data_IF_704648255160
#
_entry.id   IF_704648255160
#
_cell.length_a   1.000
_cell.length_b   1.000
_cell.length_c   1.000
_cell.angle_alpha   90.00
_cell.angle_beta   90.00
_cell.angle_gamma   90.00
#
_symmetry.space_group_name_H-M   'P 1'
#
loop_
_entity.id
_entity.type
_entity.pdbx_description
1 polymer ?
#
# COMPACT_ATOMS: atom_id res chain seq x y z
N UNK A 1 -2.44 6.92 -47.53
CA UNK A 1 -1.71 8.27 -46.60
C UNK A 1 -2.54 8.19 -45.50
N UNK A 2 -2.07 7.74 -44.52
CA UNK A 2 -2.75 6.77 -42.78
C UNK A 2 -2.15 6.47 -42.15
N UNK A 3 -1.28 6.61 -41.83
CA UNK A 3 -0.74 5.79 -40.59
C UNK A 3 -0.71 7.09 -38.86
N UNK A 4 -1.46 6.57 -38.14
CA UNK A 4 -1.56 6.93 -36.96
C UNK A 4 -0.75 5.77 -35.61
N UNK A 5 -0.08 6.63 -35.10
CA UNK A 5 0.32 5.67 -34.35
C UNK A 5 -0.04 5.36 -33.28
N UNK A 6 -0.45 3.99 -32.49
CA UNK A 6 -0.64 3.95 -31.50
C UNK A 6 0.20 4.08 -30.42
N UNK A 7 0.57 4.78 -29.99
CA UNK A 7 1.85 4.59 -28.62
C UNK A 7 0.36 4.02 -27.42
N UNK A 8 0.69 3.11 -27.17
CA UNK A 8 0.50 2.19 -26.23
C UNK A 8 0.59 3.23 -24.85
N UNK A 9 -0.76 2.68 -24.03
CA UNK A 9 -0.55 3.79 -22.61
C UNK A 9 0.57 3.49 -20.98
N UNK A 10 1.46 2.40 -21.75
CA UNK A 10 2.88 2.50 -21.02
C UNK A 10 3.86 3.36 -21.26
N UNK A 11 3.84 4.03 -22.36
CA UNK A 11 4.76 4.83 -22.73
C UNK A 11 4.44 6.04 -22.41
N UNK A 12 3.46 6.63 -21.98
CA UNK A 12 3.08 7.97 -21.22
C UNK A 12 3.35 8.05 -19.59
N UNK A 13 4.04 7.15 -18.79
CA UNK A 13 4.12 6.79 -17.47
C UNK A 13 5.86 7.02 -17.05
N UNK A 14 6.47 6.29 -18.71
CA UNK A 14 8.20 6.67 -18.54
C UNK A 14 8.43 7.90 -19.05
N UNK A 15 7.66 8.87 -19.61
CA UNK A 15 8.07 9.88 -20.43
C UNK A 15 7.77 11.28 -19.39
N UNK A 16 6.54 11.12 -18.85
CA UNK A 16 6.56 12.03 -17.81
C UNK A 16 7.11 12.54 -16.32
N UNK A 17 8.52 11.82 -16.61
CA UNK A 17 9.50 12.48 -15.41
C UNK A 17 10.04 13.61 -16.03
N UNK A 18 9.69 14.73 -16.60
CA UNK A 18 9.53 15.67 -17.04
C UNK A 18 8.82 16.81 -16.24
N UNK A 19 10.38 17.59 -15.46
CA UNK A 19 10.14 18.85 -14.43
C UNK A 19 8.75 19.39 -14.26
N UNK A 20 8.60 18.93 -12.90
CA UNK A 20 7.32 19.76 -12.19
C UNK A 20 8.34 20.68 -11.46
N UNK A 21 7.92 21.98 -11.98
CA UNK A 21 8.76 23.30 -11.28
C UNK A 21 8.42 23.09 -9.45
N UNK A 22 9.85 23.48 -8.67
CA UNK A 22 10.20 23.08 -7.90
C UNK A 22 9.63 24.17 -7.18
N UNK A 23 8.88 24.76 -6.08
CA UNK A 23 8.16 25.98 -5.78
C UNK A 23 9.83 26.93 -5.12
N UNK A 24 9.73 28.16 -5.38
CA UNK A 24 11.13 28.86 -5.12
C UNK A 24 11.58 28.90 -3.72
N UNK A 25 12.74 28.04 -3.45
CA UNK A 25 13.28 28.09 -2.15
C UNK A 25 13.45 29.24 -1.26
N UNK A 26 12.80 29.91 -0.43
CA UNK A 26 12.89 30.96 0.71
C UNK A 26 13.61 30.40 1.64
N UNK A 27 14.79 29.74 1.36
CA UNK A 27 15.27 29.57 2.77
C UNK A 27 17.10 29.21 2.79
N UNK A 28 17.73 29.76 3.67
CA UNK A 28 18.94 29.75 3.38
C UNK A 28 19.58 28.62 2.94
N UNK A 29 20.87 28.76 1.97
CA UNK A 29 21.63 27.55 1.45
C UNK A 29 21.94 26.03 2.45
N UNK A 30 21.36 24.81 1.96
CA UNK A 30 22.08 23.90 2.72
C UNK A 30 23.42 24.04 3.45
N UNK A 31 23.30 24.27 4.26
CA UNK A 31 25.01 23.79 4.83
C UNK A 31 25.13 22.43 4.30
N UNK A 32 26.60 22.35 3.93
CA UNK A 32 26.79 21.18 3.47
C UNK A 32 27.32 19.92 4.64
N UNK A 33 26.09 19.55 4.85
CA UNK A 33 26.37 18.78 6.11
C UNK A 33 27.07 17.44 6.01
N UNK A 34 28.15 17.57 7.29
CA UNK A 34 29.08 16.79 7.27
C UNK A 34 29.23 15.74 6.88
N UNK A 35 30.38 14.73 6.89
CA UNK A 35 30.53 13.57 6.57
C UNK A 35 30.38 12.39 7.64
N UNK A 36 29.56 11.48 7.95
CA UNK A 36 28.83 10.66 8.83
C UNK A 36 30.07 10.02 9.56
N UNK A 37 29.75 9.89 10.93
CA UNK A 37 30.10 8.74 11.69
C UNK A 37 30.45 7.19 11.45
N UNK A 38 29.35 7.10 10.83
CA UNK A 38 29.08 6.00 10.16
C UNK A 38 29.38 5.45 8.54
N UNK A 39 30.32 6.11 8.48
CA UNK A 39 31.26 6.21 6.91
C UNK A 39 30.16 5.79 5.74
N UNK A 40 29.35 5.84 5.58
CA UNK A 40 27.99 5.16 4.41
C UNK A 40 27.54 6.65 4.52
N UNK A 41 27.83 6.98 2.66
CA UNK A 41 27.32 7.99 2.40
C UNK A 41 26.14 7.92 1.64
N UNK A 42 24.94 8.87 0.78
CA UNK A 42 23.72 8.19 0.40
C UNK A 42 23.81 7.67 -0.52
N UNK A 43 25.08 7.93 -1.72
CA UNK A 43 25.51 6.87 -2.72
C UNK A 43 25.84 5.42 -2.39
N UNK A 44 26.38 4.88 -1.56
CA UNK A 44 26.64 3.91 -0.62
C UNK A 44 25.32 3.16 -0.45
N UNK A 45 24.28 3.57 0.21
CA UNK A 45 22.89 3.51 0.72
C UNK A 45 22.60 3.34 -0.59
N UNK A 46 22.23 4.22 -1.87
CA UNK A 46 21.41 3.43 -2.62
C UNK A 46 22.42 2.26 -3.68
N UNK A 47 23.59 2.01 -3.35
CA UNK A 47 24.27 0.86 -4.11
C UNK A 47 23.92 -0.42 -3.28
N UNK A 48 23.29 -0.11 -1.92
CA UNK A 48 23.49 -1.40 -1.12
C UNK A 48 21.49 -1.70 -1.50
N UNK A 49 20.77 -0.95 -2.09
CA UNK A 49 19.51 -0.98 -2.19
C UNK A 49 19.57 -2.09 -3.25
N UNK A 50 20.14 -0.87 -4.25
CA UNK A 50 20.38 -1.64 -6.10
C UNK A 50 20.65 -3.27 -5.59
N UNK A 51 21.81 -3.68 -4.98
CA UNK A 51 22.07 -4.95 -4.79
C UNK A 51 21.15 -5.85 -4.38
N UNK A 52 19.80 -5.41 -3.34
CA UNK A 52 18.83 -6.15 -2.73
C UNK A 52 17.81 -5.79 -3.62
N UNK A 53 17.92 -5.21 -4.84
CA UNK A 53 16.56 -5.02 -5.59
C UNK A 53 17.09 -5.89 -6.93
N UNK A 54 16.56 -7.06 -7.09
CA UNK A 54 16.90 -8.01 -8.14
C UNK A 54 15.70 -7.49 -9.74
N UNK A 55 15.96 -7.92 -10.65
CA UNK A 55 15.34 -7.88 -12.01
C UNK A 55 13.86 -8.05 -11.92
N UNK A 56 13.95 -9.58 -11.28
CA UNK A 56 12.75 -10.21 -11.67
C UNK A 56 12.59 -10.61 -9.75
N UNK A 57 11.14 -10.19 -9.03
CA UNK A 57 10.98 -10.38 -7.55
C UNK A 57 9.94 -11.76 -7.34
N UNK A 58 11.05 -12.77 -7.73
CA UNK A 58 10.41 -14.43 -7.80
C UNK A 58 9.31 -14.61 -6.29
N UNK A 59 9.92 -14.20 -5.06
CA UNK A 59 8.92 -14.46 -4.22
C UNK A 59 7.53 -13.70 -4.34
N UNK A 60 7.77 -12.31 -5.04
CA UNK A 60 6.26 -11.56 -4.89
C UNK A 60 5.30 -12.37 -6.07
N UNK A 61 6.07 -13.02 -7.22
CA UNK A 61 5.54 -13.87 -8.19
C UNK A 61 4.53 -15.11 -7.48
N UNK A 62 5.43 -15.75 -6.86
CA UNK A 62 5.17 -17.05 -6.34
C UNK A 62 3.97 -16.45 -5.40
N UNK A 63 3.84 -15.36 -4.93
CA UNK A 63 2.72 -14.97 -3.25
C UNK A 63 1.59 -14.48 -4.34
N UNK A 64 1.73 -14.30 -5.76
CA UNK A 64 1.00 -13.66 -6.37
C UNK A 64 0.21 -14.75 -6.80
N UNK A 65 0.70 -16.28 -6.72
CA UNK A 65 0.14 -17.71 -6.81
C UNK A 65 -0.67 -18.23 -5.82
N UNK A 66 0.14 -17.95 -4.93
CA UNK A 66 -0.26 -18.58 -3.40
C UNK A 66 -1.96 -17.99 -3.07
N UNK A 67 -1.53 -16.61 -2.98
CA UNK A 67 -2.50 -15.93 -2.17
C UNK A 67 -4.22 -16.43 -2.76
N UNK A 68 -4.34 -16.17 -4.26
CA UNK A 68 -5.54 -16.32 -4.98
C UNK A 68 -5.79 -17.96 -4.79
N UNK A 69 -4.55 -18.85 -5.07
CA UNK A 69 -5.14 -20.18 -4.35
C UNK A 69 -5.40 -20.67 -3.19
N UNK A 70 -5.16 -19.91 -2.12
CA UNK A 70 -5.29 -19.83 -0.70
C UNK A 70 -7.11 -19.35 -1.02
N UNK A 71 -6.84 -18.55 -1.05
CA UNK A 71 -8.12 -17.42 -1.26
C UNK A 71 -9.40 -18.48 -1.64
N UNK A 72 -9.34 -19.00 -2.61
CA UNK A 72 -10.01 -20.02 -3.81
C UNK A 72 -10.38 -21.55 -3.14
N UNK A 73 -9.07 -21.48 -2.08
CA UNK A 73 -9.65 -23.33 -1.36
C UNK A 73 -10.32 -22.52 -0.23
N UNK A 74 -9.56 -21.57 0.55
CA UNK A 74 -10.75 -21.84 1.86
C UNK A 74 -11.92 -21.13 1.55
N UNK A 75 -12.29 -20.52 0.65
CA UNK A 75 -13.91 -20.13 -0.02
C UNK A 75 -14.28 -21.54 -0.50
N UNK A 76 -14.15 -21.94 -1.33
CA UNK A 76 -14.68 -23.34 -1.71
C UNK A 76 -14.55 -24.80 -0.44
N UNK A 77 -13.95 -24.65 0.61
CA UNK A 77 -14.35 -24.87 2.01
C UNK A 77 -15.29 -24.84 2.58
N UNK A 78 -15.39 -23.03 2.59
CA UNK A 78 -17.05 -22.35 3.19
C UNK A 78 -17.92 -22.74 2.62
N UNK A 79 -17.97 -22.70 1.39
CA UNK A 79 -19.17 -22.92 0.80
C UNK A 79 -19.77 -24.48 0.78
N UNK A 80 -18.77 -25.16 0.72
CA UNK A 80 -18.80 -26.97 0.48
C UNK A 80 -19.25 -27.38 2.34
N UNK A 81 -19.51 -26.01 3.48
CA UNK A 81 -19.41 -27.16 4.37
C UNK A 81 -18.77 -27.54 5.06
N UNK A 82 -17.12 -27.68 4.69
CA UNK A 82 -16.58 -28.10 5.08
C UNK A 82 -14.99 -28.14 6.25
N UNK A 83 -15.60 -26.44 6.52
CA UNK A 83 -15.14 -25.37 7.45
C UNK A 83 -16.14 -24.63 7.90
N UNK A 84 -16.71 -24.06 9.34
CA UNK A 84 -17.13 -23.26 9.50
C UNK A 84 -17.20 -21.74 8.95
N UNK A 85 -17.82 -20.76 8.86
CA UNK A 85 -17.62 -19.33 8.30
C UNK A 85 -16.84 -18.78 8.93
N UNK A 86 -16.97 -18.52 9.94
CA UNK A 86 -16.54 -17.92 10.95
C UNK A 86 -14.72 -18.17 10.96
N UNK A 87 -14.37 -19.22 10.63
CA UNK A 87 -12.58 -19.41 10.51
C UNK A 87 -12.33 -19.08 9.50
N UNK A 88 -12.87 -19.51 7.96
CA UNK A 88 -12.64 -18.92 6.93
C UNK A 88 -12.75 -17.65 6.86
N UNK A 89 -13.37 -16.85 7.69
CA UNK A 89 -13.41 -15.55 7.31
C UNK A 89 -12.20 -14.60 8.01
N UNK A 90 -12.00 -15.19 9.24
CA UNK A 90 -10.57 -15.04 9.90
C UNK A 90 -9.28 -15.54 9.26
N UNK A 91 -9.34 -16.69 8.34
CA UNK A 91 -7.87 -16.80 7.32
C UNK A 91 -8.13 -15.61 6.49
N UNK A 92 -9.42 -15.53 5.60
CA UNK A 92 -9.46 -14.48 4.51
C UNK A 92 -9.32 -13.10 4.79
N UNK A 93 -9.09 -13.29 5.90
CA UNK A 93 -8.84 -11.50 6.65
C UNK A 93 -7.45 -11.23 6.33
N UNK A 94 -6.87 -12.22 6.75
CA UNK A 94 -5.27 -12.48 6.81
C UNK A 94 -4.73 -12.84 5.11
N UNK A 95 -5.05 -13.16 4.54
CA UNK A 95 -5.13 -13.75 2.90
C UNK A 95 -5.51 -12.10 2.18
N UNK A 96 -6.61 -11.47 2.38
CA UNK A 96 -6.87 -10.19 1.82
C UNK A 96 -5.94 -8.87 2.81
N UNK A 97 -5.48 -8.57 3.50
CA UNK A 97 -4.56 -7.90 4.17
C UNK A 97 -2.88 -8.16 3.08
N UNK A 98 -2.57 -9.74 3.02
CA UNK A 98 -1.40 -10.34 2.43
C UNK A 98 -1.02 -10.04 0.82
N UNK A 99 -2.64 -9.75 0.68
CA UNK A 99 -2.72 -8.78 -0.93
C UNK A 99 -2.53 -7.35 -1.65
N UNK A 100 -2.32 -7.07 -0.47
CA UNK A 100 -1.56 -5.36 -0.31
C UNK A 100 -0.04 -5.29 -0.62
N UNK A 101 0.31 -6.29 -0.19
CA UNK A 101 1.92 -6.76 -0.41
C UNK A 101 2.34 -6.60 -2.32
N UNK A 102 1.18 -7.71 -3.07
CA UNK A 102 1.34 -7.54 -4.36
C UNK A 102 1.17 -6.06 -4.88
N UNK A 103 0.38 -5.55 -4.52
CA UNK A 103 -0.21 -4.14 -4.73
C UNK A 103 1.16 -2.97 -4.47
N UNK A 104 1.67 -3.21 -3.16
CA UNK A 104 2.68 -2.25 -2.74
C UNK A 104 3.64 -2.84 -3.83
N UNK A 105 4.66 -4.10 -4.17
CA UNK A 105 5.44 -4.10 -5.07
C UNK A 105 4.63 -3.64 -6.37
N UNK A 106 3.47 -3.75 -6.76
CA UNK A 106 3.80 -3.30 -7.93
C UNK A 106 3.73 -1.78 -8.56
N UNK A 107 3.35 -1.18 -7.86
CA UNK A 107 3.26 0.35 -7.16
C UNK A 107 4.31 0.85 -7.94
N UNK A 108 5.62 0.28 -7.28
CA UNK A 108 7.45 0.64 -7.29
C UNK A 108 7.95 -0.11 -8.02
N UNK A 109 7.64 -0.82 -9.30
CA UNK A 109 7.85 -1.86 -10.47
C UNK A 109 9.22 -2.99 -9.60
N UNK A 110 8.85 -2.91 -8.41
CA UNK A 110 9.56 -4.30 -8.08
C UNK A 110 9.34 -5.24 -8.50
N UNK A 111 7.94 -6.42 -9.29
CA UNK A 111 7.71 -7.11 -9.64
C UNK A 111 8.55 -7.47 -10.79
N UNK A 112 8.59 -6.56 -11.51
CA UNK A 112 10.11 -7.10 -13.05
C UNK A 112 10.43 -5.28 -12.90
N UNK A 113 11.67 -5.34 -12.30
CA UNK A 113 12.31 -4.18 -12.60
C UNK A 113 13.01 -3.49 -13.67
N UNK A 114 13.16 -2.89 -14.19
CA UNK A 114 14.11 -1.93 -15.42
C UNK A 114 13.60 -2.96 -16.83
N UNK A 115 13.03 -3.44 -16.97
CA UNK A 115 12.71 -4.46 -18.22
C UNK A 115 11.58 -3.25 -18.66
N UNK A 116 11.13 -2.49 -19.52
CA UNK A 116 9.84 -2.14 -20.13
C UNK A 116 8.69 -2.94 -21.17
N UNK A 117 9.49 -3.71 -21.70
CA UNK A 117 8.80 -4.72 -22.54
C UNK A 117 7.81 -5.32 -21.28
N UNK A 118 8.10 -5.83 -20.28
CA UNK A 118 7.33 -6.31 -19.36
C UNK A 118 7.02 -6.06 -17.93
N UNK A 119 6.78 -4.61 -18.02
CA UNK A 119 6.08 -3.68 -16.85
C UNK A 119 4.46 -3.86 -16.78
N UNK A 120 4.10 -4.96 -18.37
CA UNK A 120 2.31 -5.37 -17.36
C UNK A 120 2.48 -6.44 -16.87
N UNK A 121 3.79 -6.72 -16.41
CA UNK A 121 3.52 -8.05 -15.23
C UNK A 121 3.09 -7.04 -13.85
N UNK A 122 3.72 -6.06 -13.95
CA UNK A 122 3.62 -5.32 -12.36
C UNK A 122 1.97 -4.79 -12.28
N UNK A 123 1.26 -4.41 -13.53
CA UNK A 123 0.69 -3.82 -13.65
C UNK A 123 -1.04 -5.34 -13.26
N UNK A 124 -0.25 -6.43 -13.83
CA UNK A 124 -1.48 -7.89 -13.32
C UNK A 124 -0.95 -7.55 -12.10
N UNK A 125 0.10 -8.14 -11.54
CA UNK A 125 -0.19 -8.84 -9.87
C UNK A 125 -0.83 -7.29 -9.31
N UNK A 126 -0.69 -5.83 -9.75
CA UNK A 126 -0.97 -5.16 -8.84
C UNK A 126 -2.80 -5.33 -9.14
N UNK A 127 -3.36 -5.53 -10.09
CA UNK A 127 -4.42 -6.03 -10.27
C UNK A 127 -5.28 -7.18 -9.17
N UNK A 128 -4.10 -8.30 -9.28
CA UNK A 128 -4.26 -9.40 -9.16
C UNK A 128 -4.61 -9.23 -6.61
N UNK A 129 -3.66 -8.34 -6.23
CA UNK A 129 -3.30 -7.75 -5.43
C UNK A 129 -4.72 -6.66 -4.28
N UNK A 130 -5.41 -5.97 -5.53
CA UNK A 130 -6.15 -5.31 -5.50
C UNK A 130 -7.50 -5.56 -5.34
N UNK A 131 -7.71 -6.79 -6.26
CA UNK A 131 -9.07 -7.59 -6.26
C UNK A 131 -9.40 -8.38 -5.26
N UNK A 132 -8.20 -8.92 -4.33
CA UNK A 132 -7.99 -9.49 -3.12
C UNK A 132 -8.06 -9.03 -2.13
N UNK A 133 -8.26 -7.14 -1.79
CA UNK A 133 -8.64 -6.46 -1.33
C UNK A 133 -10.07 -6.14 -1.18
N UNK A 134 -10.97 -6.55 -2.51
CA UNK A 134 -11.97 -5.90 -2.95
C UNK A 134 -12.20 -4.04 -3.22
N UNK A 135 -11.13 -3.82 -3.69
CA UNK A 135 -10.64 -2.68 -3.85
C UNK A 135 -9.91 -2.61 -5.75
N UNK A 136 -10.30 -1.79 -6.71
CA UNK A 136 -10.01 -1.09 -7.76
C UNK A 136 -8.39 -1.10 -7.63
N UNK A 137 -7.60 -1.26 -8.69
CA UNK A 137 -5.78 -1.08 -8.81
C UNK A 137 -5.88 0.48 -8.77
N UNK A 138 -6.37 1.26 -9.36
CA UNK A 138 -6.39 2.73 -9.37
C UNK A 138 -6.18 3.21 -8.61
N UNK A 139 -7.15 3.07 -7.69
CA UNK A 139 -7.20 3.19 -6.14
C UNK A 139 -6.21 3.28 -5.25
N UNK A 140 -5.60 2.47 -5.15
CA UNK A 140 -4.46 2.53 -4.54
C UNK A 140 -3.18 2.84 -5.07
N UNK A 141 -2.67 2.13 -6.79
CA UNK A 141 -1.74 3.00 -6.92
C UNK A 141 -1.39 4.64 -7.16
N UNK A 142 -2.82 5.19 -7.51
CA UNK A 142 -2.58 7.07 -7.44
C UNK A 142 -2.43 7.27 -6.29
N UNK A 143 -3.46 6.84 -4.92
CA UNK A 143 -2.84 7.45 -3.92
C UNK A 143 -1.67 6.77 -2.93
N UNK A 144 -1.03 5.78 -3.02
CA UNK A 144 -0.05 5.25 -3.14
C UNK A 144 1.26 6.11 -3.22
N UNK A 145 1.16 6.67 -4.61
CA UNK A 145 2.36 7.48 -5.40
C UNK A 145 2.05 8.63 -4.84
N UNK A 146 1.03 9.44 -4.76
CA UNK A 146 0.95 10.22 -4.08
C UNK A 146 1.24 10.57 -2.38
N UNK A 147 0.99 9.89 -1.52
CA UNK A 147 1.44 9.30 -0.26
C UNK A 147 3.05 9.61 -0.10
N UNK A 148 3.59 8.73 -1.17
CA UNK A 148 5.12 9.19 -1.26
C UNK A 148 5.55 10.61 -1.75
N UNK A 149 4.89 11.21 -2.00
CA UNK A 149 5.10 12.26 -2.60
C UNK A 149 5.26 13.40 -1.79
N UNK A 150 4.39 13.29 -0.96
CA UNK A 150 3.53 14.22 0.12
C UNK A 150 3.32 13.89 1.75
N UNK A 151 4.21 12.64 2.00
CA UNK A 151 3.92 11.95 3.12
C UNK A 151 4.01 12.62 4.38
N UNK A 152 2.70 12.53 5.21
CA UNK A 152 2.68 13.05 6.40
C UNK A 152 2.08 14.76 6.26
N UNK A 153 1.91 15.29 5.57
CA UNK A 153 1.39 16.81 5.09
C UNK A 153 -0.28 16.66 4.65
N UNK A 154 -0.71 17.85 4.94
CA UNK A 154 -2.33 17.66 4.43
C UNK A 154 -2.29 17.76 3.06
N UNK A 155 -1.47 17.46 1.59
CA UNK A 155 -1.99 16.97 0.79
C UNK A 155 -1.57 14.77 0.25
N UNK A 156 -1.05 14.42 1.82
CA UNK A 156 -1.11 13.06 1.98
C UNK A 156 -2.35 12.81 1.84
N UNK A 157 -2.48 11.78 0.83
CA UNK A 157 -4.44 11.15 0.85
C UNK A 157 -4.29 10.21 2.27
N UNK A 158 -3.42 9.77 2.42
CA UNK A 158 -3.06 9.04 4.08
C UNK A 158 -3.52 9.90 5.45
N UNK A 159 -3.48 11.00 5.04
CA UNK A 159 -3.58 11.95 6.30
C UNK A 159 -4.74 11.72 7.17
N UNK A 160 -5.97 11.31 6.27
CA UNK A 160 -7.14 10.69 7.05
C UNK A 160 -7.17 9.96 7.92
N UNK A 161 -6.04 9.15 8.18
CA UNK A 161 -5.92 8.43 8.78
C UNK A 161 -5.35 8.80 10.46
N UNK A 162 -4.87 9.98 10.47
CA UNK A 162 -4.04 11.04 11.70
C UNK A 162 -4.87 10.65 12.97
N UNK A 163 -4.78 10.44 13.97
CA UNK A 163 -5.48 10.39 15.22
C UNK A 163 -5.17 9.30 16.04
N UNK A 164 -6.01 9.27 17.02
CA UNK A 164 -6.02 8.39 18.07
C UNK A 164 -6.55 6.79 17.47
N UNK A 165 -5.79 5.79 17.71
CA UNK A 165 -6.31 4.16 16.93
C UNK A 165 -8.50 4.47 16.98
N UNK A 166 -8.82 5.09 18.22
CA UNK A 166 -10.26 4.76 18.59
C UNK A 166 -11.02 5.67 17.24
N UNK A 167 -9.90 6.95 16.82
CA UNK A 167 -10.30 8.01 15.66
C UNK A 167 -10.24 6.66 14.14
N UNK A 168 -9.09 6.09 13.93
CA UNK A 168 -9.05 5.40 13.41
C UNK A 168 -9.73 4.26 12.93
N UNK A 169 -10.33 3.92 14.12
CA UNK A 169 -11.46 3.27 14.28
C UNK A 169 -13.00 3.74 13.26
N UNK A 170 -13.28 4.64 13.91
CA UNK A 170 -14.45 4.89 13.23
C UNK A 170 -14.15 5.60 12.15
N UNK A 171 -13.08 5.86 11.65
CA UNK A 171 -12.95 6.58 10.22
C UNK A 171 -13.29 5.14 9.05
N UNK A 172 -12.20 3.72 9.85
CA UNK A 172 -12.42 2.57 8.88
C UNK A 172 -14.08 2.14 9.11
N UNK A 173 -14.80 2.46 9.79
CA UNK A 173 -16.35 1.92 9.57
C UNK A 173 -17.26 2.87 8.57
N UNK A 174 -16.95 4.35 8.99
CA UNK A 174 -17.12 5.50 7.71
C UNK A 174 -16.52 4.83 6.15
N UNK A 175 -15.26 4.37 5.96
CA UNK A 175 -14.90 4.09 4.85
C UNK A 175 -15.40 2.87 4.21
N UNK A 176 -15.28 1.80 5.47
CA UNK A 176 -16.53 0.80 4.97
C UNK A 176 -17.79 0.77 4.60
N UNK A 177 -18.62 1.92 4.57
CA UNK A 177 -19.32 2.32 4.02
C UNK A 177 -19.81 2.82 3.19
N UNK A 178 -18.96 3.60 2.62
CA UNK A 178 -18.52 4.46 1.78
C UNK A 178 -18.14 3.93 0.28
N UNK A 179 -17.24 3.01 1.07
CA UNK A 179 -16.34 2.02 0.48
C UNK A 179 -17.10 0.81 -0.55
N UNK A 180 -18.87 1.02 -0.41
CA UNK A 180 -19.70 0.43 -0.90
C UNK A 180 -20.49 0.94 -2.25
N UNK A 181 -20.00 2.78 -2.06
CA UNK A 181 -21.05 3.34 -3.14
C UNK A 181 -20.10 3.33 -4.82
N UNK A 182 -19.99 2.90 -5.86
CA UNK A 182 -18.71 3.52 -6.87
C UNK A 182 -18.61 5.01 -6.79
N UNK A 183 -17.28 4.76 -6.85
CA UNK A 183 -16.38 6.38 -7.23
C UNK A 183 -17.68 7.07 -7.79
N UNK A 184 -17.91 7.15 -9.29
CA UNK A 184 -18.86 7.38 -9.86
C UNK A 184 -19.99 8.18 -9.70
N UNK A 185 -20.60 7.40 -8.13
CA UNK A 185 -21.49 8.05 -7.81
C UNK A 185 -21.77 9.12 -6.40
N UNK A 186 -20.32 8.97 -6.05
CA UNK A 186 -20.33 9.95 -5.04
C UNK A 186 -20.15 11.18 -5.83
N UNK A 187 -20.00 11.42 -6.82
CA UNK A 187 -21.06 12.96 -7.36
C UNK A 187 -22.01 13.78 -6.89
N UNK A 188 -22.76 12.38 -6.23
CA UNK A 188 -24.27 12.79 -6.66
C UNK A 188 -24.40 12.86 -4.67
N UNK A 189 -23.84 12.22 -4.16
CA UNK A 189 -23.92 12.30 -2.85
C UNK A 189 -22.95 12.84 -1.82
N UNK A 190 -21.78 13.33 -2.41
CA UNK A 190 -20.87 13.68 -1.68
C UNK A 190 -19.56 14.66 -2.63
N UNK A 191 -20.62 15.40 -3.61
CA UNK A 191 -19.61 16.62 -4.61
C UNK A 191 -18.55 17.12 -3.93
N UNK A 192 -18.52 17.78 -3.17
CA UNK A 192 -16.88 18.32 -2.48
C UNK A 192 -15.56 17.56 -2.10
N UNK A 193 -15.84 16.61 -1.71
CA UNK A 193 -14.91 15.29 -1.45
C UNK A 193 -14.48 14.64 -2.93
N UNK A 194 -15.53 14.57 -3.73
CA UNK A 194 -15.49 13.95 -5.34
C UNK A 194 -14.65 14.44 -5.93
N UNK A 195 -14.69 16.05 -6.17
CA UNK A 195 -14.45 16.89 -6.74
C UNK A 195 -12.37 16.89 -6.37
N UNK A 196 -12.33 16.95 -5.08
CA UNK A 196 -11.17 16.89 -4.82
C UNK A 196 -10.34 15.38 -5.23
N UNK A 197 -10.92 14.48 -4.96
CA UNK A 197 -10.29 13.09 -5.43
C UNK A 197 -10.43 13.17 -7.41
N UNK A 198 -11.00 13.69 -7.37
CA UNK A 198 -11.00 13.72 -9.06
C UNK A 198 -9.74 14.47 -9.91
N UNK A 199 -9.32 15.19 -9.30
CA UNK A 199 -7.65 16.29 -8.93
C UNK A 199 -7.10 14.67 -9.10
N UNK A 200 -6.97 13.90 -8.53
CA UNK A 200 -5.86 12.48 -8.49
C UNK A 200 -6.19 10.88 -9.89
N UNK A 201 -7.65 11.73 -9.84
CA UNK A 201 -8.24 10.29 -10.22
C UNK A 201 -8.75 10.10 -11.73
N UNK A 202 -8.09 9.94 -13.05
CA UNK A 202 -8.79 10.16 -14.38
C UNK A 202 -10.05 9.05 -14.36
N UNK A 203 -11.04 9.78 -15.19
CA UNK A 203 -12.05 9.33 -15.89
C UNK A 203 -12.21 7.93 -15.82
N UNK A 204 -11.48 7.48 -16.48
CA UNK A 204 -11.01 6.07 -16.76
C UNK A 204 -10.51 5.28 -14.98
N UNK A 205 -9.53 5.53 -14.33
CA UNK A 205 -9.53 5.44 -12.99
C UNK A 205 -10.76 5.30 -12.18
N UNK A 206 -11.61 6.31 -12.35
CA UNK A 206 -13.06 6.02 -11.76
C UNK A 206 -14.11 5.16 -12.87
N UNK A 207 -13.99 4.92 -13.46
CA UNK A 207 -14.93 3.66 -13.86
C UNK A 207 -14.15 2.45 -13.32
N UNK A 208 -12.91 2.26 -13.47
CA UNK A 208 -12.37 1.08 -13.01
C UNK A 208 -12.35 0.59 -11.63
N UNK A 209 -12.43 1.87 -10.54
CA UNK A 209 -12.66 1.30 -8.91
C UNK A 209 -14.34 0.88 -8.95
N UNK A 210 -14.88 1.89 -9.78
CA UNK A 210 -16.66 1.88 -9.51
C UNK A 210 -16.66 0.46 -9.97
N UNK A 211 -16.29 -0.52 -11.25
CA UNK A 211 -16.67 -1.29 -11.39
C UNK A 211 -16.53 -2.97 -10.62
N UNK A 212 -15.19 -2.38 -9.79
CA UNK A 212 -14.82 -3.64 -9.13
C UNK A 212 -16.31 -3.62 -7.36
N UNK A 213 -16.75 -1.84 -7.41
CA UNK A 213 -17.17 -1.74 -5.99
C UNK A 213 -19.09 -2.48 -6.96
N UNK A 214 -19.05 -2.29 -8.29
CA UNK A 214 -20.61 -2.48 -8.45
C UNK A 214 -20.40 -4.34 -8.75
N UNK A 215 -19.27 -4.99 -9.01
CA UNK A 215 -19.10 -6.69 -8.62
C UNK A 215 -19.36 -6.84 -7.30
N UNK A 216 -19.02 -6.32 -6.34
CA UNK A 216 -18.88 -6.21 -4.55
C UNK A 216 -20.35 -6.42 -4.57
N UNK A 217 -21.41 -5.66 -5.44
CA UNK A 217 -22.80 -4.98 -5.34
C UNK A 217 -23.39 -5.90 -5.74
N UNK A 218 -23.28 -6.05 -6.64
CA UNK A 218 -23.98 -7.11 -7.34
C UNK A 218 -24.07 -8.52 -6.79
N UNK A 219 -23.14 -9.27 -6.18
CA UNK A 219 -22.45 -10.27 -5.46
C UNK A 219 -23.89 -10.39 -4.24
N UNK A 220 -23.32 -8.81 -3.73
CA UNK A 220 -24.48 -8.67 -2.63
C UNK A 220 -25.92 -9.28 -3.15
N UNK A 221 -26.26 -8.28 -3.71
CA UNK A 221 -28.09 -8.64 -4.14
C UNK A 221 -28.06 -10.18 -4.59
N UNK A 222 -27.02 -10.52 -5.29
CA UNK A 222 -27.42 -12.19 -5.67
C UNK A 222 -27.49 -12.59 -4.50
N UNK A 223 -26.67 -12.35 -3.42
CA UNK A 223 -26.30 -13.86 -2.63
C UNK A 223 -27.57 -13.49 -1.46
N UNK A 224 -28.80 -12.02 -1.22
CA UNK A 224 -29.21 -12.02 -0.93
C UNK A 224 -31.06 -12.52 -1.53
N UNK A 225 -30.94 -12.58 -3.11
CA UNK A 225 -32.05 -12.88 -3.80
C UNK A 225 -31.76 -14.21 -4.28
N UNK A 226 -30.72 -15.21 -3.53
CA UNK A 226 -30.30 -16.59 -3.60
C UNK A 226 -30.22 -17.28 -2.30
N UNK A 227 -30.66 -16.54 -1.06
CA UNK A 227 -30.40 -16.99 0.64
C UNK A 227 -28.96 -17.11 1.20
N UNK A 228 -27.97 -17.17 -0.18
CA UNK A 228 -26.57 -17.14 0.45
C UNK A 228 -25.88 -15.98 1.05
N UNK A 229 -27.04 -14.85 1.64
CA UNK A 229 -26.34 -13.59 2.33
C UNK A 229 -24.77 -13.97 3.25
N UNK A 230 -24.97 -15.08 4.27
CA UNK A 230 -24.33 -15.28 5.07
C UNK A 230 -22.59 -15.74 4.55
N UNK A 231 -22.76 -16.26 3.27
CA UNK A 231 -21.46 -16.93 2.71
C UNK A 231 -20.98 -15.62 1.56
N UNK A 232 -21.67 -14.67 1.74
CA UNK A 232 -20.90 -13.21 1.05
C UNK A 232 -20.34 -12.69 1.85
N UNK A 233 -21.15 -12.52 2.98
CA UNK A 233 -20.73 -12.11 4.23
C UNK A 233 -19.31 -12.16 4.65
N UNK A 234 -19.46 -13.38 5.39
CA UNK A 234 -18.19 -14.70 5.61
C UNK A 234 -17.12 -14.86 4.95
N UNK A 235 -17.27 -14.91 3.84
CA UNK A 235 -16.33 -15.47 2.87
C UNK A 235 -15.91 -13.99 1.41
N UNK A 236 -16.40 -13.17 1.96
CA UNK A 236 -15.91 -12.04 0.90
C UNK A 236 -16.09 -10.38 2.23
N UNK A 237 -17.03 -10.22 2.80
CA UNK A 237 -17.44 -8.79 3.10
C UNK A 237 -16.43 -8.89 4.00
N UNK A 238 -16.67 -9.30 5.36
CA UNK A 238 -16.12 -9.15 6.53
C UNK A 238 -14.56 -9.15 5.83
N UNK A 239 -13.93 -10.00 5.44
CA UNK A 239 -12.44 -10.69 5.13
C UNK A 239 -11.88 -9.36 4.66
N UNK A 240 -12.46 -8.94 3.24
CA UNK A 240 -12.22 -7.56 2.89
C UNK A 240 -12.13 -6.73 3.65
N UNK A 241 -12.78 -6.04 4.40
CA UNK A 241 -13.08 -5.01 5.48
C UNK A 241 -12.23 -5.42 6.50
N UNK A 242 -11.88 -6.48 7.16
CA UNK A 242 -10.98 -6.66 8.26
C UNK A 242 -9.44 -6.69 7.60
N UNK A 243 -8.76 -6.96 6.44
CA UNK A 243 -7.96 -7.18 5.83
C UNK A 243 -7.45 -5.74 5.51
N UNK A 244 -8.62 -4.77 5.32
CA UNK A 244 -8.37 -2.98 4.88
C UNK A 244 -8.20 -2.23 6.33
N UNK A 245 -8.74 -2.71 7.67
CA UNK A 245 -8.17 -2.52 9.20
C UNK A 245 -6.89 -2.85 9.02
N UNK A 246 -6.26 -4.00 9.33
CA UNK A 246 -5.10 -4.31 9.33
C UNK A 246 -3.84 -3.46 8.18
N UNK A 247 -4.67 -3.44 6.96
CA UNK A 247 -4.02 -2.21 6.35
C UNK A 247 -3.72 -0.82 6.81
N UNK A 248 -4.61 -0.12 7.33
CA UNK A 248 -4.60 1.03 7.77
C UNK A 248 -3.96 0.93 9.29
N UNK A 249 -4.04 -0.01 9.87
CA UNK A 249 -3.19 0.19 11.51
C UNK A 249 -1.87 -0.14 10.34
N UNK A 250 -1.06 -1.24 10.18
CA UNK A 250 -0.12 -1.44 9.97
C UNK A 250 0.92 -0.39 8.96
N UNK A 251 0.38 -0.37 7.79
CA UNK A 251 0.91 0.38 7.09
C UNK A 251 0.50 1.93 6.63
N UNK A 252 -0.44 2.26 7.52
CA UNK A 252 -0.97 3.73 7.11
C UNK A 252 -0.90 4.84 8.36
N UNK A 253 -1.08 3.77 9.80
CA UNK A 253 -1.49 4.68 10.92
C UNK A 253 0.14 4.56 11.29
N UNK A 254 0.09 3.30 11.94
CA UNK A 254 1.15 2.94 13.09
C UNK A 254 2.74 3.44 12.22
N UNK A 255 3.07 3.63 11.36
CA UNK A 255 4.33 3.50 10.79
C UNK A 255 4.36 5.03 10.61
N UNK A 256 2.87 6.32 10.59
CA UNK A 256 3.17 7.51 9.99
C UNK A 256 2.97 8.28 11.46
N UNK A 257 2.43 7.21 12.26
CA UNK A 257 1.78 8.10 13.58
C UNK A 257 3.01 9.24 14.23
N UNK A 258 3.32 10.33 15.28
CA UNK A 258 1.92 11.23 14.99
C UNK A 258 1.89 11.95 13.91
N UNK A 259 2.56 11.35 12.91
CA UNK A 259 2.03 12.64 11.25
C UNK A 259 2.78 13.94 11.29
N UNK A 260 3.50 13.74 12.44
CA UNK A 260 5.02 15.14 12.70
C UNK A 260 6.08 15.20 11.89
N UNK A 261 6.39 14.87 11.18
CA UNK A 261 7.73 14.48 9.80
C UNK A 261 7.52 14.19 8.77
N UNK A 262 8.30 14.77 8.56
CA UNK A 262 8.59 14.78 6.15
C UNK A 262 9.67 14.53 5.94
N UNK A 263 10.73 14.73 6.99
CA UNK A 263 12.12 14.06 6.13
C UNK A 263 12.28 13.02 6.09
N UNK A 264 13.14 12.99 5.13
CA UNK A 264 13.45 11.30 4.01
C UNK A 264 13.67 10.12 5.45
N UNK A 265 14.20 10.31 6.76
CA UNK A 265 14.48 9.39 7.71
C UNK A 265 13.72 9.65 8.66
N UNK A 266 12.40 10.24 9.14
CA UNK A 266 11.81 10.40 9.80
C UNK A 266 10.17 10.64 9.62
N UNK A 267 9.95 10.55 8.33
CA UNK A 267 8.28 10.39 7.83
C UNK A 267 7.68 9.46 8.33
N UNK A 268 8.24 8.24 8.70
CA UNK A 268 8.13 6.93 9.08
C UNK A 268 8.59 6.29 9.86
N UNK A 269 8.49 5.26 10.51
CA UNK A 269 8.76 4.71 11.73
C UNK A 269 9.52 2.68 11.46
N UNK A 270 10.16 2.51 12.03
CA UNK A 270 10.72 0.80 11.95
C UNK A 270 10.09 0.47 13.85
N UNK A 271 9.14 -0.51 13.50
CA UNK A 271 8.52 -0.89 14.73
C UNK A 271 8.54 -2.27 14.75
N UNK A 272 9.75 -2.89 15.77
CA UNK A 272 10.20 -3.76 16.04
C UNK A 272 9.47 -4.84 17.27
N UNK A 273 9.00 -6.38 17.39
CA UNK A 273 7.85 -6.92 18.24
C UNK A 273 8.07 -7.92 17.69
N UNK A 274 8.09 -8.76 18.68
CA UNK A 274 7.63 -10.42 18.31
C UNK A 274 6.85 -10.91 17.20
N UNK A 275 7.19 -11.25 16.36
CA UNK A 275 6.05 -12.20 15.10
C UNK A 275 5.87 -10.59 14.29
N UNK A 276 6.35 -9.47 14.49
CA UNK A 276 6.30 -8.33 13.65
C UNK A 276 6.41 -8.62 12.26
N UNK A 277 7.94 -8.80 11.88
CA UNK A 277 8.69 -9.67 10.65
C UNK A 277 8.10 -10.20 9.91
N UNK A 278 7.38 -11.28 10.25
CA UNK A 278 6.14 -12.59 9.44
C UNK A 278 5.04 -12.11 9.60
N UNK A 279 4.18 -11.52 10.67
CA UNK A 279 2.96 -11.02 10.18
C UNK A 279 2.28 -9.49 9.70
N UNK A 280 3.32 -8.73 9.54
CA UNK A 280 3.30 -7.94 8.41
C UNK A 280 4.15 -7.92 6.94
N UNK A 281 4.79 -8.89 6.98
CA UNK A 281 5.43 -9.11 5.61
C UNK A 281 6.18 -8.29 5.67
N UNK A 282 7.18 -7.71 6.63
CA UNK A 282 8.53 -7.04 7.16
C UNK A 282 8.03 -5.67 6.69
N UNK A 283 6.46 -5.41 6.95
CA UNK A 283 6.12 -4.18 6.64
C UNK A 283 6.37 -3.06 8.53
N UNK A 284 6.83 -3.90 9.30
CA UNK A 284 7.20 -3.44 10.20
C UNK A 284 8.69 -2.57 10.73
N UNK A 285 9.11 -2.50 8.64
CA UNK A 285 10.04 -1.72 8.64
C UNK A 285 9.87 -1.20 7.27
N UNK A 286 8.82 -0.40 7.75
CA UNK A 286 8.19 0.21 6.75
C UNK A 286 9.30 1.69 6.33
N UNK A 287 9.89 2.38 7.22
CA UNK A 287 11.02 3.37 6.78
C UNK A 287 11.94 2.37 5.48
N UNK A 288 12.53 1.27 5.47
CA UNK A 288 13.21 0.79 4.18
C UNK A 288 12.56 1.26 2.83
N UNK A 289 11.39 0.98 3.30
CA UNK A 289 10.26 1.25 2.08
C UNK A 289 10.43 2.97 1.71
N UNK A 290 10.09 3.65 2.55
CA UNK A 290 10.30 5.08 2.17
C UNK A 290 11.55 5.39 1.88
N UNK A 291 12.69 5.03 2.24
CA UNK A 291 13.95 4.99 1.94
C UNK A 291 14.16 4.60 0.32
N UNK A 292 13.91 3.58 0.21
CA UNK A 292 14.19 2.81 -0.98
C UNK A 292 13.19 1.89 -1.50
N UNK A 293 11.96 2.71 -1.81
CA UNK A 293 10.77 1.88 -2.72
C UNK A 293 10.81 0.54 -3.46
N UNK A 294 12.47 0.98 -4.31
CA UNK A 294 12.40 -0.17 -5.35
C UNK A 294 13.12 -1.83 -4.73
N UNK A 295 13.53 -1.21 -3.17
CA UNK A 295 13.80 -3.24 -2.78
C UNK A 295 12.58 -3.83 -2.66
N UNK A 296 12.42 -4.87 -2.68
CA UNK A 296 10.90 -5.73 -2.61
C UNK A 296 11.12 -6.24 -0.58
N UNK A 297 9.81 -6.35 -0.74
CA UNK A 297 9.70 -6.24 0.79
C UNK A 297 9.93 -7.35 1.81
N UNK A 298 10.62 -8.35 0.99
CA UNK A 298 11.40 -9.45 1.19
C UNK A 298 12.83 -9.60 1.87
N UNK A 299 13.39 -8.27 1.19
CA UNK A 299 14.78 -8.06 1.33
C UNK A 299 14.54 -6.60 2.47
N UNK A 300 13.62 -6.03 3.29
CA UNK A 300 13.89 -5.25 3.77
C UNK A 300 14.32 -5.42 5.42
N UNK A 301 14.44 -6.37 5.81
CA UNK A 301 15.31 -6.96 7.33
C UNK A 301 16.80 -7.00 6.66
N UNK A 302 17.24 -7.47 5.53
CA UNK A 302 18.84 -6.94 5.08
C UNK A 302 19.20 -5.46 4.67
N UNK A 303 17.90 -4.64 4.29
CA UNK A 303 18.23 -3.39 3.90
C UNK A 303 18.39 -2.45 5.38
N UNK A 304 17.50 -2.67 6.49
CA UNK A 304 17.54 -2.40 7.71
C UNK A 304 18.44 -2.67 8.21
N UNK A 305 19.51 -3.88 8.44
CA UNK A 305 20.40 -4.22 9.43
C UNK A 305 21.98 -3.43 8.58
N UNK A 306 21.58 -3.57 7.04
CA UNK A 306 23.14 -2.87 6.15
C UNK A 306 23.05 -1.23 6.50
N UNK A 307 21.84 -0.56 6.66
CA UNK A 307 21.58 0.79 7.20
C UNK A 307 21.63 1.14 8.92
N UNK A 308 21.40 0.00 9.33
CA UNK A 308 21.37 0.21 11.12
C UNK A 308 22.31 1.59 11.43
N UNK A 309 23.17 1.70 11.21
CA UNK A 309 24.37 2.66 11.95
C UNK A 309 23.74 4.22 11.01
N UNK A 310 23.60 4.08 9.95
CA UNK A 310 23.04 5.76 9.29
C UNK A 310 21.73 5.75 9.82
N UNK A 311 20.98 4.50 10.76
CA UNK A 311 19.39 5.03 10.97
C UNK A 311 19.29 5.34 12.46
N UNK A 312 20.42 5.05 13.15
CA UNK A 312 20.99 5.74 14.69
C UNK A 312 21.32 6.90 14.38
N UNK A 313 22.31 7.46 13.58
CA UNK A 313 22.89 8.55 13.20
C UNK A 313 22.26 9.91 12.32
N UNK A 314 20.96 9.54 12.02
CA UNK A 314 20.00 10.41 11.21
C UNK A 314 18.66 10.38 12.52
N UNK A 315 18.84 9.73 13.43
CA UNK A 315 18.12 9.67 14.87
C UNK A 315 16.31 9.50 14.28
N UNK A 316 16.43 8.07 13.28
CA UNK A 316 15.29 7.34 12.93
C UNK A 316 14.37 6.76 13.87
N UNK A 317 13.44 6.84 14.04
CA UNK A 317 12.44 6.12 15.00
C UNK A 317 12.34 4.44 14.54
N UNK A 318 13.24 4.67 15.93
CA UNK A 318 13.23 2.54 15.91
C UNK A 318 12.56 2.45 17.19
N UNK A 319 11.57 2.02 17.39
CA UNK A 319 10.66 1.55 18.68
C UNK A 319 9.79 0.23 18.62
N UNK A 320 9.35 -0.37 19.73
CA UNK A 320 8.62 -1.32 19.71
C UNK A 320 6.82 -1.57 18.57
N UNK A 321 6.07 -1.91 19.50
CA UNK A 321 4.51 -1.83 18.74
C UNK A 321 3.94 -0.98 19.40
N UNK A 322 4.28 -0.61 20.63
CA UNK A 322 3.73 0.54 21.31
C UNK A 322 3.86 1.77 20.43
N UNK A 323 3.21 2.76 20.43
CA UNK A 323 3.10 4.17 19.87
C UNK A 323 2.67 5.40 20.72
N UNK A 324 3.61 6.77 20.75
CA UNK A 324 3.23 7.69 21.73
C UNK A 324 4.54 8.32 22.86
N UNK A 325 4.36 9.34 23.00
CA UNK A 325 6.07 9.66 23.41
C UNK A 325 6.46 9.74 24.61
N UNK A 326 6.07 8.44 25.15
CA UNK A 326 6.61 7.55 26.23
C UNK A 326 7.35 6.12 26.52
N UNK A 327 7.58 5.74 24.91
CA UNK A 327 8.47 4.48 25.34
C UNK A 327 9.60 4.43 24.06
N UNK A 328 10.74 4.64 24.50
CA UNK A 328 11.75 4.21 23.96
C UNK A 328 11.90 2.39 24.28
N UNK A 329 12.35 1.84 22.69
CA UNK A 329 12.62 0.77 23.17
C UNK A 329 13.33 0.81 24.05
N UNK A 330 13.17 -0.67 24.91
CA UNK A 330 14.29 -1.18 25.93
C UNK A 330 15.41 -1.82 24.82
N UNK A 331 16.88 -1.03 25.05
CA UNK A 331 17.83 -1.25 24.08
C UNK A 331 17.94 -3.13 24.08
#
# INVERSE_FOLDING_TARGET
MFMGDRATTIDMIAQRGGNIPMAPDSGSPPAASARSVSGISRAKEKQIAKALSPIVAWPTLVLALILPATFATIVALGLGGRAPLWACAAILSVVSYAHYTLVHESVHGNVVAGVPKWAWVNTVVGWVGSLGLGVGWPALLRTHVLHHSYTNTERDPDIFVKGTLVQLLGKWVVQSTLGLVPMGLMRLIYPGPYDRLRGVFSQRDVIQISAVTAVTLALLVASLATGHFLYWLFLWFIPTKVGILFLNIFFQWLPHHPFDRTDRYGNTRISLWAGGTFLTLQQNLHLMHHLWPSVPFYNYARLYRALRPVLIEEGCRIEGLGVGPWRKAKE
#
